data_IF_998203707406
#
_entry.id   IF_998203707406
#
_cell.length_a   1.000
_cell.length_b   1.000
_cell.length_c   1.000
_cell.angle_alpha   90.00
_cell.angle_beta   90.00
_cell.angle_gamma   90.00
#
_symmetry.space_group_name_H-M   'P 1'
#
loop_
_entity.id
_entity.type
_entity.pdbx_description
1 polymer ?
#
# COMPACT_ATOMS: atom_id res chain seq x y z
N UNK A 1 -4.83 -24.48 41.71
CA UNK A 1 -3.97 -24.08 40.37
C UNK A 1 -4.60 -23.72 39.13
N UNK A 2 -3.54 -22.62 38.39
CA UNK A 2 -3.96 -21.04 38.64
C UNK A 2 -4.92 -21.43 36.94
N UNK A 3 -5.88 -20.51 37.09
CA UNK A 3 -6.64 -20.38 35.56
C UNK A 3 -5.45 -18.78 35.46
N UNK A 4 -4.71 -19.14 34.55
CA UNK A 4 -3.74 -17.83 33.86
C UNK A 4 -3.84 -18.51 32.29
N UNK A 5 -4.14 -16.98 31.31
CA UNK A 5 -4.11 -17.21 29.62
C UNK A 5 -5.67 -17.33 29.34
N UNK A 6 -5.88 -16.26 29.37
CA UNK A 6 -7.06 -15.90 28.40
C UNK A 6 -7.00 -13.95 28.10
N UNK A 7 -6.25 -13.48 27.44
CA UNK A 7 -6.36 -11.85 27.25
C UNK A 7 -5.02 -11.39 26.79
N UNK A 8 -5.05 -11.29 25.50
CA UNK A 8 -4.32 -10.75 24.19
C UNK A 8 -4.87 -10.52 22.82
N UNK A 9 -6.22 -10.71 22.73
CA UNK A 9 -6.68 -9.94 20.81
C UNK A 9 -7.51 -8.64 21.13
N UNK A 10 -6.36 -7.81 21.28
CA UNK A 10 -7.26 -5.87 21.29
C UNK A 10 -6.59 -5.11 20.12
N UNK A 11 -5.45 -5.86 19.88
CA UNK A 11 -4.63 -4.96 18.75
C UNK A 11 -5.11 -4.49 17.28
N UNK A 12 -5.94 -4.65 17.11
CA UNK A 12 -6.86 -4.38 15.87
C UNK A 12 -7.51 -3.43 14.81
N UNK A 13 -8.15 -2.69 15.66
CA UNK A 13 -8.80 -1.78 15.42
C UNK A 13 -8.12 0.01 15.48
N UNK A 14 -6.84 0.23 15.31
CA UNK A 14 -6.28 1.34 15.68
C UNK A 14 -5.37 1.60 14.10
N UNK A 15 -5.22 0.16 13.65
CA UNK A 15 -4.50 0.37 12.24
C UNK A 15 -5.46 0.93 10.81
N UNK A 16 -6.78 1.11 11.26
CA UNK A 16 -7.61 1.46 9.86
C UNK A 16 -7.12 2.86 9.76
N UNK A 17 -6.51 4.18 10.07
CA UNK A 17 -6.10 5.74 10.33
C UNK A 17 -4.90 5.89 9.92
N UNK A 18 -3.63 4.87 9.84
CA UNK A 18 -2.17 4.98 9.95
C UNK A 18 -1.69 5.48 8.89
N UNK A 19 -2.12 5.48 7.42
CA UNK A 19 -1.87 6.26 6.11
C UNK A 19 -2.39 6.62 5.44
N UNK A 20 -3.74 7.74 6.34
CA UNK A 20 -4.94 7.93 5.87
C UNK A 20 -4.11 9.56 5.23
N UNK A 21 -3.65 9.95 5.98
CA UNK A 21 -2.80 11.09 5.95
C UNK A 21 -1.65 11.53 5.25
N UNK A 22 -1.12 10.27 4.55
CA UNK A 22 0.27 9.87 3.84
C UNK A 22 -0.01 9.92 2.74
N UNK A 23 1.13 10.20 1.68
CA UNK A 23 1.11 10.26 0.52
C UNK A 23 2.32 10.02 -0.36
N UNK A 24 2.14 9.11 -1.42
CA UNK A 24 3.65 8.70 -2.23
C UNK A 24 4.65 9.92 -3.04
N UNK A 25 5.54 9.70 -2.48
CA UNK A 25 6.64 10.77 -3.38
C UNK A 25 7.63 9.90 -4.10
N UNK A 26 8.14 10.95 -5.35
CA UNK A 26 9.20 10.00 -6.19
C UNK A 26 10.43 11.04 -7.01
N UNK A 27 11.41 10.08 -7.17
CA UNK A 27 12.25 11.01 -7.29
C UNK A 27 12.90 10.15 -8.46
N UNK A 28 13.43 10.79 -9.59
CA UNK A 28 14.06 10.48 -10.88
C UNK A 28 15.44 11.33 -11.28
N UNK A 29 16.39 10.82 -11.20
CA UNK A 29 17.46 11.57 -12.03
C UNK A 29 18.32 10.92 -13.04
N UNK A 30 18.79 11.49 -14.17
CA UNK A 30 19.33 11.16 -14.98
C UNK A 30 20.99 11.05 -15.03
N UNK A 31 21.32 11.67 -13.27
CA UNK A 31 22.41 11.62 -12.67
C UNK A 31 22.41 10.74 -11.80
N UNK A 32 23.64 10.49 -11.35
CA UNK A 32 23.97 9.69 -9.84
C UNK A 32 23.66 10.67 -8.83
N UNK A 33 22.58 10.29 -7.86
CA UNK A 33 22.46 11.18 -6.77
C UNK A 33 22.03 9.87 -5.58
N UNK A 34 22.55 10.10 -4.64
CA UNK A 34 22.64 9.20 -3.24
C UNK A 34 21.29 9.46 -2.69
N UNK A 35 20.22 8.54 -3.61
CA UNK A 35 18.51 8.55 -3.01
C UNK A 35 18.54 7.13 -2.52
N UNK A 36 18.05 6.69 -1.48
CA UNK A 36 17.33 5.20 -1.15
C UNK A 36 15.47 5.50 -0.90
N UNK A 37 15.41 4.52 -1.55
CA UNK A 37 13.36 4.10 -1.54
C UNK A 37 13.48 3.86 -0.18
N UNK A 38 12.13 3.94 0.72
CA UNK A 38 11.43 3.42 1.77
C UNK A 38 9.78 3.18 1.14
N UNK A 39 9.49 2.65 2.18
CA UNK A 39 7.98 2.01 2.49
C UNK A 39 7.13 4.02 3.00
N UNK A 40 7.58 3.96 4.25
CA UNK A 40 7.80 5.03 5.15
C UNK A 40 8.44 6.23 5.42
N UNK A 41 8.42 7.55 5.36
CA UNK A 41 9.33 8.51 5.63
C UNK A 41 8.51 9.76 6.25
N UNK A 42 9.09 10.56 6.78
CA UNK A 42 8.45 11.88 7.49
C UNK A 42 9.07 12.36 6.25
N UNK A 43 7.90 14.06 6.50
CA UNK A 43 8.34 14.78 5.36
C UNK A 43 9.88 15.51 6.08
N UNK A 44 10.21 15.57 7.27
CA UNK A 44 11.74 16.45 7.83
C UNK A 44 12.47 15.44 7.27
N UNK A 45 12.41 14.21 7.43
CA UNK A 45 13.91 13.03 7.03
C UNK A 45 13.80 13.01 5.73
N UNK A 46 12.50 13.16 5.06
CA UNK A 46 12.83 13.15 3.17
C UNK A 46 13.18 14.37 2.75
N UNK A 47 12.97 15.51 3.14
CA UNK A 47 13.65 16.74 2.85
C UNK A 47 15.28 17.05 3.13
N UNK A 48 15.55 16.72 4.67
CA UNK A 48 16.34 16.16 4.86
C UNK A 48 17.18 15.18 3.82
N UNK A 49 16.87 14.52 3.59
CA UNK A 49 17.35 13.41 2.25
C UNK A 49 18.13 13.98 0.91
N UNK A 50 16.79 14.51 0.42
CA UNK A 50 16.27 15.68 -0.70
C UNK A 50 17.74 17.15 -0.55
N UNK A 51 17.75 17.45 0.87
CA UNK A 51 18.42 18.43 0.70
C UNK A 51 20.01 17.92 0.43
N UNK A 52 20.69 16.76 1.27
CA UNK A 52 21.71 16.12 0.68
C UNK A 52 22.32 15.73 -0.58
N UNK A 53 20.52 15.12 -0.98
CA UNK A 53 21.17 14.38 -2.45
C UNK A 53 21.04 15.74 -3.22
N UNK A 54 20.31 16.68 -3.31
CA UNK A 54 19.83 18.07 -4.37
C UNK A 54 21.29 18.83 -4.12
N UNK A 55 21.46 18.90 -2.83
CA UNK A 55 22.60 20.07 -2.55
C UNK A 55 23.92 20.11 -3.53
N UNK A 56 24.19 19.40 -4.13
CA UNK A 56 25.06 18.99 -4.52
C UNK A 56 25.50 19.16 -6.24
N UNK A 57 23.70 19.57 -6.86
CA UNK A 57 23.57 20.02 -7.68
C UNK A 57 24.05 19.05 -8.85
N UNK A 58 23.22 17.78 -9.26
CA UNK A 58 23.50 16.73 -9.77
C UNK A 58 23.02 17.06 -11.58
N UNK A 59 22.62 18.20 -11.16
CA UNK A 59 21.01 18.37 -12.91
C UNK A 59 21.63 19.59 -13.02
N UNK A 60 21.49 20.01 -14.34
CA UNK A 60 20.84 21.62 -14.46
C UNK A 60 19.66 21.73 -14.55
N UNK A 61 18.68 20.90 -14.74
CA UNK A 61 17.09 20.98 -15.08
C UNK A 61 16.74 19.96 -13.80
N UNK A 62 15.61 20.80 -13.00
CA UNK A 62 15.01 20.44 -11.64
C UNK A 62 13.27 20.15 -11.96
N UNK A 63 12.83 19.30 -12.38
CA UNK A 63 11.70 19.06 -12.74
C UNK A 63 10.73 18.77 -11.14
N UNK A 64 10.48 19.99 -11.00
CA UNK A 64 9.25 19.77 -9.26
C UNK A 64 7.90 19.38 -9.66
N UNK A 65 7.34 18.90 -9.28
CA UNK A 65 6.12 18.69 -9.76
C UNK A 65 4.94 18.55 -8.28
N UNK A 66 4.23 19.44 -8.52
CA UNK A 66 3.24 19.26 -7.01
C UNK A 66 1.80 18.70 -7.68
N UNK A 67 1.63 17.84 -7.15
CA UNK A 67 0.35 17.35 -7.43
C UNK A 67 -0.39 16.53 -6.17
N UNK A 68 -1.50 17.70 -5.50
CA UNK A 68 -2.47 17.21 -4.33
C UNK A 68 -3.51 16.37 -4.61
N UNK A 69 -3.81 15.65 -3.46
CA UNK A 69 -4.87 15.15 -3.50
C UNK A 69 -4.91 13.35 -3.85
N UNK A 70 -3.58 12.62 -3.69
CA UNK A 70 -2.77 11.22 -4.45
C UNK A 70 -2.38 10.93 -3.24
N UNK A 71 -2.53 9.53 -3.29
CA UNK A 71 -2.57 8.06 -2.32
C UNK A 71 -2.10 7.01 -3.28
N UNK A 72 -1.20 6.52 -2.52
CA UNK A 72 -0.43 5.33 -2.71
C UNK A 72 -1.51 4.31 -3.74
N UNK A 73 -2.48 4.11 -3.23
CA UNK A 73 -3.21 3.13 -3.94
C UNK A 73 -3.57 3.84 -5.30
N UNK A 74 -3.58 5.12 -5.73
CA UNK A 74 -3.98 6.00 -6.72
C UNK A 74 -3.00 5.32 -8.24
N UNK A 75 -1.49 5.18 -7.41
CA UNK A 75 -0.55 4.55 -8.59
C UNK A 75 -0.21 2.76 -8.40
N UNK A 76 -0.77 2.20 -7.56
CA UNK A 76 -1.24 0.74 -7.71
C UNK A 76 -1.47 0.06 -9.32
N UNK A 77 -2.58 0.63 -9.90
CA UNK A 77 -2.79 0.58 -11.87
C UNK A 77 -2.05 1.50 -12.38
N UNK A 78 -1.39 0.20 -13.30
CA UNK A 78 0.01 0.95 -14.33
C UNK A 78 -0.70 1.60 -15.17
N UNK A 79 -2.18 1.78 -15.16
CA UNK A 79 -2.90 2.85 -15.82
C UNK A 79 -2.26 4.47 -15.24
N UNK A 80 -2.87 4.13 -14.59
CA UNK A 80 -2.32 5.74 -13.65
C UNK A 80 -1.04 6.65 -14.18
N UNK A 81 -0.36 6.50 -14.07
CA UNK A 81 1.18 7.20 -14.65
C UNK A 81 2.20 6.01 -15.27
N UNK A 82 1.57 5.48 -16.81
CA UNK A 82 2.26 4.62 -17.29
C UNK A 82 4.08 5.19 -17.42
N UNK A 83 3.98 6.73 -17.84
CA UNK A 83 5.42 7.07 -18.09
C UNK A 83 6.60 7.78 -16.82
N UNK A 84 5.85 7.85 -15.87
CA UNK A 84 6.46 8.06 -14.33
C UNK A 84 6.64 6.49 -14.06
N UNK A 85 5.76 5.72 -13.92
CA UNK A 85 6.11 4.22 -13.54
C UNK A 85 7.31 3.68 -14.62
N UNK A 86 7.10 3.95 -15.50
CA UNK A 86 8.40 3.55 -16.53
C UNK A 86 9.82 4.10 -15.77
N UNK A 87 9.99 5.46 -15.98
CA UNK A 87 11.14 5.75 -14.63
C UNK A 87 11.34 4.74 -13.77
N UNK A 88 10.42 4.70 -13.25
CA UNK A 88 10.57 4.33 -11.59
C UNK A 88 10.99 2.75 -11.71
N UNK A 89 10.50 1.53 -12.74
CA UNK A 89 11.06 0.63 -12.94
C UNK A 89 12.16 0.51 -13.54
N UNK A 90 12.45 1.40 -14.13
CA UNK A 90 14.09 1.46 -14.74
C UNK A 90 13.88 0.86 -16.09
N UNK A 91 12.62 1.22 -16.94
CA UNK A 91 12.38 0.84 -18.26
C UNK A 91 13.35 2.43 -19.47
N UNK A 92 13.54 2.89 -18.76
CA UNK A 92 14.13 4.64 -18.87
C UNK A 92 15.28 4.40 -18.64
N UNK A 93 16.61 4.15 -19.88
CA UNK A 93 17.69 3.85 -19.20
C UNK A 93 18.37 5.60 -19.43
N UNK A 94 17.62 6.44 -19.51
CA UNK A 94 18.24 7.71 -19.33
C UNK A 94 18.18 7.78 -17.78
N UNK A 95 17.68 7.28 -16.81
CA UNK A 95 17.32 7.27 -15.55
C UNK A 95 18.37 6.48 -14.76
N UNK A 96 19.45 7.02 -13.99
CA UNK A 96 20.61 6.42 -13.35
C UNK A 96 20.22 6.22 -11.92
N UNK A 97 19.63 7.04 -11.21
CA UNK A 97 19.15 6.94 -9.96
C UNK A 97 17.71 7.23 -10.08
N UNK A 98 16.50 6.47 -8.96
CA UNK A 98 15.85 6.58 -8.37
C UNK A 98 15.46 5.85 -6.89
N UNK A 99 14.28 7.03 -6.64
CA UNK A 99 13.53 6.77 -5.56
C UNK A 99 12.25 7.18 -4.79
N UNK A 100 11.82 6.14 -4.28
CA UNK A 100 10.49 6.31 -3.90
C UNK A 100 10.08 6.11 -2.55
N UNK A 101 8.99 6.44 -2.18
CA UNK A 101 8.45 6.60 -0.93
C UNK A 101 7.09 6.29 -0.95
N UNK A 102 6.36 5.30 -0.58
CA UNK A 102 4.91 5.00 -0.70
C UNK A 102 4.27 5.93 0.01
N UNK A 103 4.55 5.76 1.11
CA UNK A 103 4.00 7.04 2.41
C UNK A 103 4.75 7.74 3.36
N UNK A 104 4.96 8.94 2.74
CA UNK A 104 5.43 10.49 3.54
C UNK A 104 4.28 10.79 4.50
N UNK A 105 4.51 10.94 5.47
CA UNK A 105 4.10 11.46 6.65
C UNK A 105 4.40 12.65 6.90
N UNK A 106 3.40 13.47 6.97
CA UNK A 106 3.32 15.22 6.72
C UNK A 106 3.50 15.84 5.44
N UNK A 107 3.56 16.88 5.48
CA UNK A 107 3.42 17.91 4.27
C UNK A 107 4.71 18.10 3.67
N UNK A 108 5.25 17.62 2.57
CA UNK A 108 6.25 18.36 2.19
C UNK A 108 5.90 19.66 1.40
N UNK A 109 6.58 20.66 1.84
CA UNK A 109 6.68 22.06 1.21
C UNK A 109 7.63 21.74 -0.13
N UNK A 110 6.37 22.00 -0.96
CA UNK A 110 7.86 21.85 -1.97
C UNK A 110 8.26 23.73 -2.36
N UNK A 111 7.68 24.52 -1.93
CA UNK A 111 8.67 25.70 -1.90
C UNK A 111 9.55 25.66 -0.84
N UNK A 112 10.00 24.80 -0.05
CA UNK A 112 11.60 24.41 0.33
C UNK A 112 12.18 23.89 -0.54
N UNK A 113 11.58 23.33 -1.22
CA UNK A 113 12.90 21.86 -2.09
C UNK A 113 12.75 23.57 -3.29
N UNK A 114 12.23 24.11 -3.54
CA UNK A 114 12.69 25.37 -4.54
C UNK A 114 13.92 26.37 -4.01
N UNK A 115 13.46 26.82 -3.10
CA UNK A 115 14.40 27.93 -1.89
C UNK A 115 15.81 26.83 -1.95
N UNK A 116 15.96 25.66 -1.27
CA UNK A 116 17.35 24.70 -1.46
C UNK A 116 17.74 24.82 -2.68
N UNK A 117 17.28 24.55 -3.99
CA UNK A 117 17.62 24.29 -5.44
C UNK A 117 18.43 25.64 -5.75
N UNK A 118 17.52 27.36 -5.52
CA UNK A 118 17.85 28.57 -5.89
C UNK A 118 19.04 28.80 -4.93
N UNK A 119 18.75 28.86 -3.82
CA UNK A 119 20.70 28.75 -2.72
C UNK A 119 21.48 28.29 -3.18
N UNK A 120 21.10 26.73 -3.38
CA UNK A 120 22.18 26.21 -3.38
C UNK A 120 22.83 25.80 -5.06
N UNK A 121 22.34 25.73 -6.08
CA UNK A 121 22.35 25.50 -7.33
C UNK A 121 21.79 26.68 -8.82
N UNK A 122 21.55 28.02 -7.81
CA UNK A 122 21.56 29.33 -8.50
C UNK A 122 20.54 28.75 -9.52
N UNK A 123 19.35 27.77 -9.42
CA UNK A 123 18.55 27.84 -10.40
C UNK A 123 17.38 28.54 -10.51
N UNK A 124 16.91 29.16 -11.67
CA UNK A 124 15.80 30.55 -12.31
C UNK A 124 14.47 29.39 -11.77
N UNK A 125 13.51 30.12 -11.52
CA UNK A 125 12.31 29.60 -11.81
C UNK A 125 11.52 29.94 -12.60
N UNK A 126 10.73 28.34 -13.43
CA UNK A 126 9.64 28.97 -14.43
C UNK A 126 8.75 27.78 -13.87
N UNK A 127 7.50 28.96 -13.81
CA UNK A 127 6.11 28.26 -13.38
C UNK A 127 5.25 27.96 -14.49
N UNK A 128 4.91 26.48 -14.57
CA UNK A 128 3.90 25.83 -15.58
C UNK A 128 2.87 25.32 -14.46
N UNK A 129 1.61 26.01 -15.35
CA UNK A 129 0.78 25.69 -14.50
C UNK A 129 -0.25 24.23 -15.40
N UNK A 130 -0.37 23.55 -14.64
CA UNK A 130 -0.72 21.60 -14.93
C UNK A 130 -2.16 21.78 -15.46
N UNK A 131 -3.44 22.46 -15.00
CA UNK A 131 -4.36 22.80 -15.47
C UNK A 131 -4.05 23.47 -16.87
N UNK A 132 -4.10 24.25 -17.05
CA UNK A 132 -4.09 25.03 -18.49
C UNK A 132 -3.43 24.24 -19.14
N UNK A 133 -2.72 23.44 -19.29
CA UNK A 133 -1.70 22.73 -19.95
C UNK A 133 -0.83 23.25 -21.24
N UNK A 134 -0.56 24.80 -20.85
CA UNK A 134 0.31 25.69 -21.32
C UNK A 134 1.42 25.50 -21.11
N UNK A 135 2.65 25.67 -21.52
CA UNK A 135 4.17 25.26 -21.21
C UNK A 135 5.09 26.02 -22.07
N UNK A 136 5.57 26.92 -21.86
CA UNK A 136 6.89 27.45 -22.79
C UNK A 136 7.15 26.47 -23.81
N UNK A 137 7.41 26.86 -25.37
CA UNK A 137 7.89 26.06 -26.37
C UNK A 137 9.41 25.62 -25.97
N UNK A 138 10.25 26.50 -25.52
CA UNK A 138 11.00 26.46 -25.33
C UNK A 138 11.87 26.70 -23.58
N UNK A 139 12.88 26.23 -22.78
CA UNK A 139 13.12 26.56 -21.60
C UNK A 139 15.13 27.14 -22.06
N UNK A 140 15.08 28.19 -21.82
CA UNK A 140 16.35 28.77 -21.45
C UNK A 140 17.25 27.82 -20.92
N UNK A 141 17.99 28.38 -21.20
CA UNK A 141 19.89 27.21 -21.02
C UNK A 141 20.31 27.49 -19.41
N UNK A 142 21.09 26.91 -18.49
CA UNK A 142 21.24 27.20 -16.80
C UNK A 142 20.60 26.24 -16.38
N UNK A 143 20.84 26.47 -14.86
CA UNK A 143 20.33 25.90 -14.12
C UNK A 143 18.74 26.41 -13.80
N UNK A 144 18.08 25.39 -13.69
CA UNK A 144 16.21 25.95 -14.22
C UNK A 144 15.51 24.94 -13.54
N UNK A 145 14.67 25.60 -12.30
CA UNK A 145 13.60 24.95 -12.08
C UNK A 145 12.34 24.75 -12.81
N UNK A 146 11.79 23.86 -13.31
CA UNK A 146 10.65 23.98 -13.79
C UNK A 146 9.61 23.32 -12.83
N UNK A 147 8.74 24.49 -12.44
CA UNK A 147 7.59 24.28 -11.13
C UNK A 147 6.57 23.89 -11.77
N UNK A 148 5.82 22.81 -11.63
CA UNK A 148 4.97 22.19 -12.28
C UNK A 148 3.84 22.04 -11.44
N UNK A 149 2.47 22.67 -11.01
CA UNK A 149 1.43 22.84 -10.39
C UNK A 149 0.35 22.30 -10.75
N UNK A 150 0.14 21.16 -10.25
CA UNK A 150 -1.45 20.68 -10.71
C UNK A 150 -2.11 20.93 -9.48
N UNK A 151 -3.59 20.70 -10.22
CA UNK A 151 -4.99 21.27 -9.38
C UNK A 151 -5.12 19.83 -8.73
N UNK A 152 -6.10 19.96 -7.53
CA UNK A 152 -6.44 18.51 -6.67
C UNK A 152 -6.42 17.63 -7.63
N UNK A 153 -6.25 16.41 -7.31
CA UNK A 153 -7.54 15.02 -8.07
C UNK A 153 -8.64 15.12 -7.30
N UNK A 154 -9.56 15.15 -8.57
CA UNK A 154 -10.65 14.29 -8.05
C UNK A 154 -11.32 13.83 -7.17
N UNK A 155 -11.83 13.35 -6.46
CA UNK A 155 -12.95 12.20 -5.92
C UNK A 155 -13.27 11.24 -6.69
N UNK A 156 -13.81 11.71 -7.75
CA UNK A 156 -14.40 10.44 -8.87
C UNK A 156 -13.72 9.30 -9.08
N UNK A 157 -14.33 8.62 -10.05
CA UNK A 157 -14.01 7.63 -11.00
C UNK A 157 -12.56 7.64 -11.68
N UNK A 158 -13.02 9.25 -12.46
CA UNK A 158 -12.17 9.40 -13.48
C UNK A 158 -10.77 9.60 -12.97
N UNK A 159 -10.10 9.43 -11.92
CA UNK A 159 -8.62 9.74 -11.07
C UNK A 159 -7.94 8.96 -11.97
N UNK A 160 -7.97 8.12 -12.00
CA UNK A 160 -6.81 7.04 -13.34
C UNK A 160 -6.71 7.60 -14.29
N UNK A 161 -7.41 8.64 -15.03
CA UNK A 161 -7.59 9.10 -16.34
C UNK A 161 -6.35 10.60 -16.14
N UNK A 162 -7.05 11.55 -15.25
CA UNK A 162 -6.93 12.43 -15.03
C UNK A 162 -5.46 12.58 -14.58
N UNK A 163 -4.98 11.49 -13.32
CA UNK A 163 -3.33 11.34 -13.45
C UNK A 163 -2.53 10.37 -14.61
N UNK A 164 -2.88 9.79 -15.82
CA UNK A 164 -2.68 9.72 -17.05
C UNK A 164 -1.99 10.78 -17.81
N UNK A 165 -3.39 11.59 -17.83
CA UNK A 165 -3.28 12.81 -18.78
C UNK A 165 -1.88 13.93 -17.95
N UNK A 166 -2.04 14.06 -16.62
CA UNK A 166 -0.79 15.24 -16.30
C UNK A 166 0.35 14.42 -16.45
N UNK A 167 0.51 12.85 -16.17
CA UNK A 167 1.51 12.09 -16.40
C UNK A 167 1.73 12.44 -18.24
N UNK A 168 1.24 12.03 -18.70
CA UNK A 168 1.57 12.79 -20.10
C UNK A 168 2.28 14.02 -20.37
N UNK A 169 2.02 15.49 -19.26
CA UNK A 169 1.82 16.47 -19.69
C UNK A 169 3.54 16.82 -19.16
N UNK A 170 3.70 16.05 -18.10
CA UNK A 170 5.23 16.11 -17.39
C UNK A 170 5.78 15.39 -18.68
N UNK A 171 5.65 14.32 -19.17
CA UNK A 171 6.32 13.66 -20.00
C UNK A 171 6.82 14.27 -21.56
N UNK A 172 5.23 15.29 -21.48
CA UNK A 172 5.75 16.12 -23.08
C UNK A 172 6.52 17.55 -22.39
N UNK A 173 6.61 17.85 -21.23
CA UNK A 173 7.39 19.05 -20.56
C UNK A 173 8.85 18.37 -20.82
N UNK A 174 9.57 17.33 -19.97
CA UNK A 174 10.80 16.84 -19.66
C UNK A 174 11.45 16.50 -21.47
N UNK A 175 10.47 15.93 -22.19
CA UNK A 175 11.01 15.72 -24.12
C UNK A 175 11.38 17.15 -24.92
N UNK A 176 10.74 18.33 -23.80
CA UNK A 176 11.44 19.82 -24.37
C UNK A 176 12.95 20.29 -23.87
N UNK A 177 13.57 19.22 -22.52
CA UNK A 177 14.80 19.59 -21.94
C UNK A 177 15.68 18.83 -23.26
N UNK A 178 16.71 19.54 -23.50
CA UNK A 178 17.63 19.34 -24.36
C UNK A 178 18.18 17.79 -24.06
N UNK A 179 18.17 16.85 -24.68
CA UNK A 179 18.90 15.23 -24.27
C UNK A 179 20.15 14.95 -23.98
N UNK A 180 21.35 16.50 -24.45
CA UNK A 180 22.77 16.68 -23.61
C UNK A 180 22.67 16.89 -22.28
N UNK A 181 21.37 17.67 -21.79
CA UNK A 181 21.33 18.25 -20.35
C UNK A 181 20.86 17.11 -19.49
N UNK A 182 21.37 17.11 -17.88
CA UNK A 182 20.90 16.65 -16.88
C UNK A 182 19.54 17.09 -16.62
N UNK A 183 18.76 16.14 -16.22
CA UNK A 183 17.63 16.49 -15.27
C UNK A 183 17.44 15.41 -14.32
N UNK A 184 16.53 16.36 -13.17
CA UNK A 184 16.05 15.60 -11.97
C UNK A 184 14.46 15.72 -12.15
N UNK A 185 13.90 14.83 -11.75
CA UNK A 185 12.26 15.05 -11.62
C UNK A 185 12.29 14.80 -10.19
N UNK A 186 11.64 15.41 -9.42
CA UNK A 186 10.99 15.65 -8.14
C UNK A 186 9.84 15.76 -8.03
N UNK A 187 8.94 14.30 -7.87
CA UNK A 187 7.31 14.41 -7.72
C UNK A 187 6.58 14.45 -6.66
N UNK A 188 6.26 15.67 -5.96
CA UNK A 188 5.66 16.02 -4.48
C UNK A 188 4.44 15.73 -5.14
N UNK A 189 3.57 14.67 -3.39
CA UNK A 189 2.07 14.74 -3.56
C UNK A 189 2.32 15.17 -2.29
N UNK A 190 0.27 15.68 -2.21
CA UNK A 190 -0.07 15.82 -1.11
C UNK A 190 -1.47 14.83 -0.14
N UNK A 191 -1.22 14.15 0.72
CA UNK A 191 -3.01 13.46 0.63
C UNK A 191 -3.96 14.24 0.44
N UNK A 192 -5.37 13.18 0.17
CA UNK A 192 -6.42 13.70 0.41
C UNK A 192 -7.20 14.78 1.04
N UNK A 193 -7.72 16.10 0.75
CA UNK A 193 -8.48 16.87 1.87
C UNK A 193 -9.70 15.82 1.99
N UNK A 194 -10.10 15.11 2.81
CA UNK A 194 -11.19 15.15 3.02
C UNK A 194 -12.30 16.32 3.51
N UNK A 195 -13.39 16.45 3.27
CA UNK A 195 -14.12 17.61 3.94
C UNK A 195 -13.76 16.93 5.37
N UNK A 196 -13.90 17.83 6.27
CA UNK A 196 -13.59 17.51 7.91
C UNK A 196 -15.15 17.21 7.99
N UNK A 197 -15.30 15.77 8.38
CA UNK A 197 -16.79 15.10 9.18
C UNK A 197 -15.97 15.10 10.05
N UNK A 198 -16.91 16.10 11.40
CA UNK A 198 -15.94 16.88 12.21
C UNK A 198 -15.91 15.33 13.11
N UNK A 199 -14.37 15.84 13.13
CA UNK A 199 -13.99 14.85 14.63
C UNK A 199 -14.70 14.69 15.34
N UNK A 200 -15.72 14.38 15.75
CA UNK A 200 -16.97 14.11 16.83
C UNK A 200 -15.72 13.21 17.73
N UNK A 201 -15.16 14.65 18.67
CA UNK A 201 -14.51 14.27 20.05
C UNK A 201 -15.93 13.56 20.66
N UNK A 202 -16.48 12.61 21.18
CA UNK A 202 -17.29 11.92 21.48
C UNK A 202 -16.32 12.00 23.35
N UNK A 203 -16.48 12.91 23.90
CA UNK A 203 -16.22 13.04 25.40
C UNK A 203 -17.19 11.83 25.75
N UNK A 204 -16.50 10.88 25.96
CA UNK A 204 -17.22 9.52 26.36
C UNK A 204 -17.98 9.61 28.15
N UNK A 205 -18.89 10.17 28.58
CA UNK A 205 -20.06 10.08 29.53
C UNK A 205 -20.43 9.00 29.31
N UNK A 206 -21.04 7.98 29.73
CA UNK A 206 -21.72 6.73 30.88
C UNK A 206 -23.23 6.18 29.46
N UNK A 207 -23.33 5.20 29.41
CA UNK A 207 -23.71 4.09 29.55
C UNK A 207 -24.58 3.11 27.91
N UNK A 208 -23.96 2.24 27.99
CA UNK A 208 -24.76 1.18 26.99
C UNK A 208 -25.96 0.68 26.48
N UNK A 209 -26.16 0.16 25.65
CA UNK A 209 -25.54 0.12 24.00
C UNK A 209 -26.93 0.42 23.28
N UNK A 210 -27.03 0.34 21.97
CA UNK A 210 -27.94 -0.23 21.28
C UNK A 210 -27.41 -0.16 19.64
N UNK A 211 -27.49 -1.15 18.78
CA UNK A 211 -27.41 -1.71 17.53
C UNK A 211 -26.62 -1.10 16.64
N UNK A 212 -25.28 -1.39 16.65
CA UNK A 212 -24.49 -0.30 16.05
C UNK A 212 -24.99 -1.40 14.12
N UNK A 213 -25.84 -0.99 13.17
CA UNK A 213 -26.01 -1.44 11.70
C UNK A 213 -24.67 -1.20 11.01
N UNK A 214 -23.99 -1.71 11.17
CA UNK A 214 -22.93 -1.83 10.26
C UNK A 214 -22.95 -2.40 8.93
N UNK A 215 -23.84 -1.60 8.11
CA UNK A 215 -23.60 -1.63 6.56
C UNK A 215 -22.29 -1.58 6.43
N UNK A 216 -21.60 -2.74 6.32
CA UNK A 216 -20.27 -2.24 5.50
C UNK A 216 -20.72 -2.67 3.46
N UNK A 217 -21.06 -1.85 3.34
CA UNK A 217 -21.16 -1.45 1.58
C UNK A 217 -19.50 -1.56 1.61
N UNK A 218 -19.19 -3.12 0.94
CA UNK A 218 -18.03 -3.27 0.83
C UNK A 218 -18.10 -2.95 -0.99
N UNK A 219 -17.50 -2.01 -1.47
CA UNK A 219 -16.83 -1.76 -2.45
C UNK A 219 -16.41 -2.31 -3.32
N UNK A 220 -16.77 -3.09 -4.20
CA UNK A 220 -16.59 -4.44 -5.10
C UNK A 220 -16.02 -3.46 -6.61
N UNK A 221 -16.35 -2.37 -6.81
CA UNK A 221 -16.23 -1.48 -8.20
C UNK A 221 -14.39 -1.92 -8.22
N UNK A 222 -14.12 -2.50 -8.53
CA UNK A 222 -12.71 -2.60 -9.27
C UNK A 222 -12.45 -4.31 -10.32
N UNK A 223 -13.52 -4.16 -11.05
CA UNK A 223 -13.42 -5.20 -12.09
C UNK A 223 -14.56 -4.91 -12.98
N UNK A 224 -13.91 -4.09 -13.91
CA UNK A 224 -14.34 -3.36 -15.51
C UNK A 224 -14.00 -4.85 -16.11
N UNK A 225 -15.34 -5.81 -16.16
CA UNK A 225 -15.29 -6.82 -17.12
C UNK A 225 -15.05 -6.21 -18.56
N UNK A 226 -14.39 -5.61 -19.11
CA UNK A 226 -14.43 -5.18 -20.68
C UNK A 226 -14.47 -6.69 -21.34
N UNK A 227 -15.68 -6.78 -21.58
CA UNK A 227 -16.57 -7.56 -22.71
C UNK A 227 -15.83 -6.99 -23.97
N UNK A 228 -15.26 -7.19 -24.62
CA UNK A 228 -14.77 -7.25 -25.89
C UNK A 228 -13.55 -7.97 -26.91
N UNK A 229 -14.03 -9.38 -26.95
CA UNK A 229 -13.39 -9.55 -28.70
C UNK A 229 -11.88 -9.49 -28.94
N UNK A 230 -11.01 -10.42 -28.75
CA UNK A 230 -10.51 -10.99 -29.62
C UNK A 230 -9.60 -13.46 -29.02
N UNK A 231 -10.10 -13.98 -29.54
CA UNK A 231 -10.12 -15.11 -29.64
C UNK A 231 -9.03 -15.66 -30.09
N UNK A 232 -7.73 -15.77 -29.68
CA UNK A 232 -6.27 -16.23 -29.67
C UNK A 232 -5.67 -15.53 -28.92
N UNK A 233 -4.18 -16.39 -28.68
CA UNK A 233 -2.94 -16.58 -27.86
C UNK A 233 -3.42 -15.58 -26.32
N UNK A 234 -4.02 -16.35 -25.78
CA UNK A 234 -3.64 -16.06 -24.00
C UNK A 234 -2.49 -17.15 -23.22
N UNK A 235 -0.90 -17.28 -23.87
CA UNK A 235 0.02 -17.26 -22.55
C UNK A 235 -0.74 -16.40 -21.26
N UNK A 236 -1.67 -17.16 -20.26
CA UNK A 236 -1.29 -16.62 -18.95
C UNK A 236 -0.24 -17.29 -18.28
N UNK A 237 0.51 -16.34 -17.77
CA UNK A 237 1.43 -17.32 -16.92
C UNK A 237 1.16 -18.10 -15.64
N UNK A 238 1.26 -18.96 -15.26
CA UNK A 238 1.43 -20.44 -14.81
C UNK A 238 1.08 -20.31 -13.59
N UNK A 239 1.48 -18.73 -12.80
CA UNK A 239 0.81 -17.88 -11.45
C UNK A 239 -0.15 -16.73 -11.24
N UNK A 240 -1.02 -17.08 -12.68
CA UNK A 240 -1.96 -16.06 -12.48
C UNK A 240 -2.87 -16.34 -11.76
N UNK A 241 -3.30 -18.17 -11.37
CA UNK A 241 -4.11 -18.87 -11.25
C UNK A 241 -3.93 -19.78 -9.86
N UNK A 242 -2.80 -19.48 -9.26
CA UNK A 242 -2.65 -19.91 -7.62
C UNK A 242 -3.60 -19.29 -6.53
N UNK A 243 -4.82 -20.48 -6.73
CA UNK A 243 -5.91 -20.63 -5.57
C UNK A 243 -5.78 -21.47 -4.50
N UNK A 244 -4.46 -21.95 -3.99
CA UNK A 244 -4.78 -23.21 -3.30
C UNK A 244 -5.38 -22.71 -2.25
N UNK A 245 -6.45 -22.32 -1.59
CA UNK A 245 -7.00 -22.05 -0.69
C UNK A 245 -8.61 -21.14 -0.57
N UNK A 246 -8.83 -22.04 -2.07
CA UNK A 246 -10.46 -21.00 -2.68
C UNK A 246 -11.66 -21.07 -0.99
N UNK A 247 -11.82 -20.22 -0.88
CA UNK A 247 -12.77 -20.07 0.47
C UNK A 247 -13.57 -21.33 0.76
N UNK A 248 -14.13 -21.91 -0.30
CA UNK A 248 -14.82 -23.32 -0.16
C UNK A 248 -13.88 -24.46 0.45
N UNK A 249 -12.86 -24.14 -0.14
CA UNK A 249 -11.82 -25.14 0.66
C UNK A 249 -11.54 -25.09 1.60
N UNK A 250 -11.19 -23.76 2.55
CA UNK A 250 -10.65 -23.00 3.45
C UNK A 250 -11.85 -23.90 4.43
N UNK A 251 -12.96 -23.38 4.09
CA UNK A 251 -14.29 -23.75 5.09
C UNK A 251 -14.47 -25.26 5.16
N UNK A 252 -14.30 -26.20 4.20
CA UNK A 252 -14.38 -27.69 4.19
C UNK A 252 -13.07 -28.10 4.90
N UNK A 253 -12.08 -27.46 5.19
CA UNK A 253 -11.08 -27.82 5.98
C UNK A 253 -11.31 -27.77 7.44
N UNK A 254 -11.93 -26.56 7.52
CA UNK A 254 -12.31 -26.16 8.95
C UNK A 254 -13.27 -27.16 9.69
N UNK A 255 -14.40 -27.77 8.72
CA UNK A 255 -15.39 -28.31 8.90
C UNK A 255 -15.16 -29.86 9.16
N UNK A 256 -13.91 -30.33 8.45
CA UNK A 256 -13.33 -31.44 8.37
C UNK A 256 -12.02 -31.80 9.59
N UNK A 257 -12.05 -30.90 10.15
CA UNK A 257 -10.51 -31.03 11.31
C UNK A 257 -12.02 -30.96 12.30
N UNK A 258 -12.91 -30.54 12.15
CA UNK A 258 -13.57 -30.33 13.53
C UNK A 258 -14.45 -31.40 13.79
N UNK A 259 -15.00 -32.25 12.58
CA UNK A 259 -15.02 -33.88 12.74
C UNK A 259 -14.32 -34.83 13.62
N UNK A 260 -13.18 -34.50 12.60
CA UNK A 260 -11.79 -35.65 13.27
C UNK A 260 -11.74 -35.33 14.74
N UNK A 261 -11.68 -34.04 15.51
CA UNK A 261 -11.98 -34.14 16.49
C UNK A 261 -13.13 -35.00 17.43
N UNK A 262 -13.90 -34.47 17.38
CA UNK A 262 -15.04 -35.52 17.12
C UNK A 262 -15.17 -36.78 17.34
N UNK A 263 -14.40 -36.92 16.38
CA UNK A 263 -14.31 -38.55 15.63
C UNK A 263 -13.09 -39.17 16.83
N UNK A 264 -12.14 -38.62 17.14
CA UNK A 264 -10.98 -38.65 17.62
C UNK A 264 -11.37 -39.13 19.07
N UNK A 265 -12.70 -38.30 19.97
CA UNK A 265 -12.59 -38.31 21.20
C UNK A 265 -13.84 -39.18 21.06
N UNK A 266 -14.44 -39.64 20.50
CA UNK A 266 -15.44 -40.91 20.14
C UNK A 266 -14.63 -42.64 20.03
N UNK A 267 -13.38 -42.30 19.26
CA UNK A 267 -12.65 -43.97 19.43
C UNK A 267 -12.07 -44.02 20.60
N UNK A 268 -11.46 -42.51 21.46
CA UNK A 268 -10.59 -42.36 22.55
C UNK A 268 -11.60 -43.28 23.21
N UNK A 269 -13.04 -42.98 23.46
CA UNK A 269 -13.45 -43.42 24.53
C UNK A 269 -13.97 -44.93 24.25
N UNK A 270 -14.62 -45.41 23.00
CA UNK A 270 -14.32 -46.89 22.63
C UNK A 270 -13.19 -47.74 23.38
N UNK A 271 -12.23 -47.13 22.57
CA UNK A 271 -10.80 -47.71 23.21
C UNK A 271 -10.29 -48.04 24.64
N UNK A 272 -11.16 -47.04 25.39
CA UNK A 272 -11.26 -46.96 26.80
C UNK A 272 -11.92 -48.16 27.53
N UNK A 273 -13.18 -48.81 26.99
CA UNK A 273 -13.68 -49.59 27.35
C UNK A 273 -12.94 -51.21 27.56
N UNK A 274 -12.70 -51.57 29.06
CA UNK A 274 -12.28 -52.09 29.67
C UNK A 274 -13.31 -53.32 29.96
N UNK A 275 -13.64 -54.60 29.42
CA UNK A 275 -14.40 -55.57 30.28
C UNK A 275 -13.37 -56.15 31.42
N UNK A 276 -14.62 -56.06 32.41
CA UNK A 276 -13.75 -56.52 33.88
C UNK A 276 -14.13 -58.24 34.13
N UNK A 277 -12.84 -58.49 33.18
CA UNK A 277 -13.39 -60.69 33.15
C UNK A 277 -13.11 -60.96 34.17
N UNK A 278 -12.73 -60.50 35.87
CA UNK A 278 -12.46 -60.63 37.18
C UNK A 278 -13.89 -61.12 37.47
N UNK A 279 -15.40 -60.26 37.01
CA UNK A 279 -16.81 -60.76 37.34
C UNK A 279 -17.08 -61.83 36.63
N UNK A 280 -15.99 -62.33 35.74
CA UNK A 280 -16.91 -63.82 34.82
C UNK A 280 -16.04 -64.82 35.18
N UNK A 281 -14.96 -64.34 35.95
CA UNK A 281 -14.23 -65.89 36.73
C UNK A 281 -14.97 -66.04 37.90
N UNK A 282 -15.25 -67.13 38.40
CA UNK A 282 -15.56 -68.15 39.66
C UNK A 282 -14.38 -68.48 40.55
N UNK A 283 -14.53 -67.23 41.62
CA UNK A 283 -13.95 -67.14 42.52
C UNK A 283 -13.57 -68.49 42.85
N UNK A 284 -12.95 -69.29 43.24
CA UNK A 284 -12.44 -70.75 43.78
C UNK A 284 -11.76 -70.16 44.99
N UNK A 285 -11.66 -69.39 45.24
CA UNK A 285 -11.21 -68.86 46.87
C UNK A 285 -11.93 -68.68 48.17
N UNK A 286 -12.91 -68.61 47.98
CA UNK A 286 -14.69 -69.12 48.83
C UNK A 286 -14.97 -70.58 48.55
N UNK A 287 -14.20 -71.39 48.02
CA UNK A 287 -14.90 -73.04 47.81
C UNK A 287 -13.90 -73.72 48.43
N UNK A 288 -12.64 -73.22 48.82
CA UNK A 288 -11.22 -73.56 49.61
C UNK A 288 -11.73 -73.79 50.79
N UNK A 289 -12.52 -72.41 51.37
CA UNK A 289 -12.26 -72.29 52.86
C UNK A 289 -13.46 -73.37 53.31
N UNK A 290 -14.29 -73.91 52.67
CA UNK A 290 -15.67 -74.59 53.34
C UNK A 290 -15.31 -75.61 53.11
N UNK A 291 -13.97 -76.39 52.80
CA UNK A 291 -13.78 -77.15 52.77
C UNK A 291 -13.03 -77.97 54.40
N UNK A 292 -12.64 -77.11 54.96
CA UNK A 292 -11.77 -77.25 55.77
C UNK A 292 -12.41 -76.75 57.26
N UNK A 293 -13.55 -77.14 56.93
CA UNK A 293 -14.51 -76.95 58.50
C UNK A 293 -15.60 -78.26 58.64
#
# INVERSE_FOLDING_TARGET
MHLSRFGLVALGAAAVDAFRDTSPFFLASTSEVLANSANIKTSASLFGDLSSALGACPSEYYVVVNQPGVHSSDFATRKSAPRLGAKMLGKDKSIRSKMSVNEVAGLLEVKQIKGLLEEKCQAQTTVVDGSSGSYPSYFESGPRIIDIEFPMLSLGSDRADQLSNNDGLIADIIDRIPSSSKYTLVYVTSPREFPETDSVVYETEDAYPDSVRMELKRDYSSHSSYSSASESDRQTSLFDEYQFFTPGLFMGFMATFLCLIILYIAISAVSSLRVPYAAFEKDTSAAVQKKQQ
#
